data_IF_678752332719
#
_entry.id   IF_678752332719
#
_cell.length_a   1.000
_cell.length_b   1.000
_cell.length_c   1.000
_cell.angle_alpha   90.00
_cell.angle_beta   90.00
_cell.angle_gamma   90.00
#
_symmetry.space_group_name_H-M   'P 1'
#
loop_
_entity.id
_entity.type
_entity.pdbx_description
1 polymer ?
#
# COMPACT_ATOMS: atom_id res chain seq x y z
N UNK A 1 50.79 -40.18 17.15
CA UNK A 1 49.29 -40.49 15.99
C UNK A 1 48.47 -39.79 16.51
N UNK A 2 47.75 -39.43 17.84
CA UNK A 2 46.83 -39.08 17.93
C UNK A 2 46.70 -37.55 17.43
N UNK A 3 47.54 -36.75 17.48
CA UNK A 3 47.59 -34.79 16.99
C UNK A 3 46.96 -34.95 15.63
N UNK A 4 47.50 -36.03 14.71
CA UNK A 4 47.22 -35.39 13.21
C UNK A 4 45.73 -36.14 12.51
N UNK A 5 45.50 -36.81 13.40
CA UNK A 5 44.00 -37.60 13.12
C UNK A 5 43.05 -36.07 13.56
N UNK A 6 43.28 -35.42 14.96
CA UNK A 6 42.73 -34.37 15.28
C UNK A 6 42.81 -33.20 14.71
N UNK A 7 43.77 -32.81 14.06
CA UNK A 7 44.01 -31.65 12.89
C UNK A 7 43.38 -32.34 11.39
N UNK A 8 43.26 -33.27 11.14
CA UNK A 8 42.32 -33.62 9.23
C UNK A 8 41.10 -33.87 10.18
N UNK A 9 40.55 -34.06 11.15
CA UNK A 9 39.09 -33.96 11.37
C UNK A 9 38.54 -32.15 11.89
N UNK A 10 39.45 -31.47 12.30
CA UNK A 10 39.04 -30.18 12.10
C UNK A 10 39.27 -29.67 10.73
N UNK A 11 40.02 -29.67 10.05
CA UNK A 11 40.42 -29.29 9.02
C UNK A 11 39.19 -29.57 7.89
N UNK A 12 38.61 -30.76 7.97
CA UNK A 12 37.73 -31.40 7.37
C UNK A 12 36.55 -30.63 7.74
N UNK A 13 36.07 -30.48 8.81
CA UNK A 13 35.03 -29.65 9.56
C UNK A 13 34.98 -28.08 9.17
N UNK A 14 36.38 -27.68 9.11
CA UNK A 14 36.65 -26.08 8.88
C UNK A 14 35.85 -26.25 7.16
N UNK A 15 36.11 -26.93 6.60
CA UNK A 15 36.07 -27.15 4.69
C UNK A 15 34.35 -27.05 4.57
N UNK A 16 34.17 -27.95 5.48
CA UNK A 16 32.99 -28.33 5.28
C UNK A 16 31.81 -27.21 5.48
N UNK A 17 32.14 -26.54 6.39
CA UNK A 17 31.65 -24.92 7.40
C UNK A 17 31.69 -23.84 5.99
N UNK A 18 32.89 -23.61 5.59
CA UNK A 18 33.09 -23.07 4.17
C UNK A 18 32.61 -23.55 3.38
N UNK A 19 32.17 -24.39 3.03
CA UNK A 19 31.32 -25.16 1.78
C UNK A 19 29.85 -25.35 1.86
N UNK A 20 29.49 -25.18 2.77
CA UNK A 20 28.44 -25.08 3.45
C UNK A 20 27.95 -23.17 3.49
N UNK A 21 28.58 -22.37 4.14
CA UNK A 21 28.36 -21.25 4.30
C UNK A 21 28.71 -20.56 2.33
N UNK A 22 29.63 -21.08 1.36
CA UNK A 22 29.74 -20.68 0.42
C UNK A 22 28.40 -21.01 -0.58
N UNK A 23 27.93 -22.25 -0.27
CA UNK A 23 26.86 -22.92 -1.00
C UNK A 23 25.50 -22.12 -0.41
N UNK A 24 25.54 -21.77 0.71
CA UNK A 24 24.52 -20.89 1.63
C UNK A 24 24.48 -19.51 0.83
N UNK A 25 25.44 -19.05 0.76
CA UNK A 25 26.15 -17.89 -0.75
C UNK A 25 25.76 -17.62 -1.44
N UNK A 26 26.27 -19.07 -2.05
CA UNK A 26 25.60 -18.90 -3.65
C UNK A 26 24.03 -19.10 -4.22
N UNK A 27 23.31 -19.86 -2.89
CA UNK A 27 22.20 -20.41 -3.09
C UNK A 27 21.44 -18.95 -2.81
N UNK A 28 21.84 -17.86 -1.76
CA UNK A 28 21.48 -16.89 -1.71
C UNK A 28 21.20 -16.07 -2.34
N UNK A 29 22.45 -16.06 -3.60
CA UNK A 29 22.96 -15.01 -4.85
C UNK A 29 21.58 -15.40 -5.79
N UNK A 30 21.80 -16.81 -5.96
CA UNK A 30 20.96 -17.28 -7.32
C UNK A 30 19.52 -17.19 -7.00
N UNK A 31 19.03 -16.95 -5.93
CA UNK A 31 17.50 -16.07 -5.67
C UNK A 31 17.29 -15.12 -6.24
N UNK A 32 17.94 -14.14 -6.82
CA UNK A 32 17.49 -13.26 -7.11
C UNK A 32 16.76 -13.54 -8.48
N UNK A 33 15.37 -13.62 -8.29
CA UNK A 33 14.41 -13.36 -9.65
C UNK A 33 14.79 -11.62 -10.05
N UNK A 34 14.75 -11.74 -11.38
CA UNK A 34 14.53 -10.62 -11.99
C UNK A 34 13.38 -9.90 -11.71
N UNK A 35 14.00 -8.73 -10.93
CA UNK A 35 13.04 -7.23 -10.50
C UNK A 35 12.98 -7.02 -11.73
N UNK A 36 11.73 -6.87 -11.82
CA UNK A 36 10.90 -5.95 -12.67
C UNK A 36 11.01 -4.80 -12.57
N UNK A 37 12.11 -3.62 -12.91
CA UNK A 37 12.22 -2.69 -12.95
C UNK A 37 11.61 -1.52 -13.97
N UNK A 38 11.69 -0.65 -13.47
CA UNK A 38 10.30 0.64 -14.29
C UNK A 38 10.80 2.30 -13.75
N UNK A 39 12.04 2.64 -14.75
CA UNK A 39 12.20 4.22 -14.79
C UNK A 39 11.38 5.51 -14.45
N UNK A 40 10.77 5.40 -13.08
CA UNK A 40 9.64 6.00 -12.85
C UNK A 40 10.25 7.32 -12.71
N UNK A 41 11.46 8.06 -12.50
CA UNK A 41 11.51 9.06 -11.80
C UNK A 41 12.75 9.96 -12.78
N UNK A 42 12.82 9.41 -13.88
CA UNK A 42 13.70 9.65 -15.29
C UNK A 42 12.66 11.13 -15.67
N UNK A 43 13.44 12.09 -16.21
CA UNK A 43 12.49 13.19 -16.37
C UNK A 43 11.52 13.80 -16.05
N UNK A 44 11.62 13.73 -14.61
CA UNK A 44 10.66 14.71 -13.64
C UNK A 44 11.44 15.39 -12.87
N UNK A 45 11.18 17.10 -13.72
CA UNK A 45 11.82 18.11 -12.98
C UNK A 45 11.14 18.89 -12.11
N UNK A 46 11.75 19.47 -11.23
CA UNK A 46 10.74 20.31 -10.44
C UNK A 46 10.16 19.57 -9.60
N UNK A 47 11.14 18.25 -8.85
CA UNK A 47 9.73 17.29 -7.68
C UNK A 47 9.95 18.35 -6.21
N UNK A 48 9.15 18.19 -5.71
CA UNK A 48 8.80 18.99 -4.25
C UNK A 48 10.16 18.43 -3.69
N UNK A 49 10.81 19.47 -2.65
CA UNK A 49 11.70 19.50 -1.74
C UNK A 49 11.29 18.11 -0.73
N UNK A 50 12.48 17.38 -0.38
CA UNK A 50 12.23 16.49 1.21
C UNK A 50 12.20 17.29 2.25
N UNK A 51 11.52 17.59 2.95
CA UNK A 51 11.46 17.85 4.56
C UNK A 51 12.23 17.11 5.24
N UNK A 52 11.49 15.83 5.45
CA UNK A 52 11.89 15.13 6.52
C UNK A 52 12.48 13.94 5.92
N UNK A 53 13.26 12.99 6.74
CA UNK A 53 13.81 11.25 6.50
C UNK A 53 12.25 10.79 7.13
N UNK A 54 11.18 10.83 6.62
CA UNK A 54 10.07 10.22 6.32
C UNK A 54 10.29 9.48 5.53
N UNK A 55 9.52 8.31 5.05
CA UNK A 55 9.51 8.05 3.40
C UNK A 55 8.47 7.89 3.01
N UNK A 56 7.77 8.28 1.74
CA UNK A 56 6.73 8.07 0.89
C UNK A 56 6.80 6.81 -0.43
N UNK A 57 5.81 5.79 -0.34
CA UNK A 57 5.62 5.11 -0.90
C UNK A 57 4.35 5.52 -1.85
N UNK A 58 4.51 5.24 -3.01
CA UNK A 58 3.06 5.21 -4.04
C UNK A 58 2.74 3.84 -4.57
N UNK A 59 2.34 2.82 -3.40
CA UNK A 59 1.28 1.91 -4.24
C UNK A 59 0.74 2.17 -5.12
N UNK A 60 0.75 1.26 -6.52
CA UNK A 60 -0.47 1.14 -7.83
C UNK A 60 -0.98 -0.39 -7.93
N UNK A 61 -1.93 -0.98 -7.64
CA UNK A 61 -2.70 -2.04 -8.09
C UNK A 61 -2.90 -1.38 -9.63
N UNK A 62 -2.25 -2.31 -10.39
CA UNK A 62 -2.36 -2.53 -11.48
C UNK A 62 -3.55 -3.62 -12.36
N UNK A 63 -4.78 -3.66 -12.84
CA UNK A 63 -5.32 -4.34 -13.82
C UNK A 63 -4.58 -5.00 -14.63
N UNK A 64 -3.08 -5.22 -15.13
CA UNK A 64 -2.65 -6.07 -15.72
C UNK A 64 -2.68 -7.28 -15.47
N UNK A 65 -2.85 -8.45 -16.25
CA UNK A 65 -3.22 -9.45 -16.01
C UNK A 65 -2.17 -10.76 -16.26
N UNK A 66 -0.90 -9.90 -16.54
CA UNK A 66 0.41 -10.77 -16.67
C UNK A 66 0.77 -11.68 -15.64
N UNK A 67 0.99 -12.58 -15.68
CA UNK A 67 1.35 -13.46 -14.53
C UNK A 67 0.10 -14.26 -13.93
N UNK A 68 -0.81 -14.55 -14.26
CA UNK A 68 -2.43 -15.04 -14.52
C UNK A 68 -2.07 -16.20 -15.07
N UNK A 69 -2.37 -17.49 -14.57
CA UNK A 69 -2.72 -18.44 -15.56
C UNK A 69 -4.41 -18.79 -15.94
N UNK A 70 -4.32 -19.43 -16.87
CA UNK A 70 -5.79 -19.54 -17.59
C UNK A 70 -7.09 -19.46 -16.61
N UNK A 71 -6.58 -20.57 -15.81
CA UNK A 71 -7.44 -20.73 -14.86
C UNK A 71 -7.51 -19.69 -13.84
N UNK A 72 -6.65 -19.54 -13.42
CA UNK A 72 -6.68 -18.12 -12.49
C UNK A 72 -7.77 -16.74 -13.49
N UNK A 73 -7.46 -16.42 -14.57
CA UNK A 73 -8.22 -15.64 -15.65
C UNK A 73 -9.59 -16.27 -15.17
N UNK A 74 -9.84 -17.30 -15.70
CA UNK A 74 -11.44 -18.07 -15.70
C UNK A 74 -12.00 -17.47 -14.62
N UNK A 75 -11.31 -17.77 -13.45
CA UNK A 75 -11.95 -17.83 -11.98
C UNK A 75 -11.74 -16.50 -11.48
N UNK A 76 -11.33 -15.46 -11.90
CA UNK A 76 -11.89 -13.90 -11.50
C UNK A 76 -12.52 -13.32 -12.70
N UNK A 77 -12.68 -14.23 -14.13
CA UNK A 77 -13.16 -13.84 -15.15
C UNK A 77 -13.35 -12.54 -15.79
N UNK A 78 -11.89 -11.58 -15.51
CA UNK A 78 -11.20 -11.01 -16.27
C UNK A 78 -11.21 -11.62 -17.57
N UNK A 79 -11.32 -10.82 -18.74
CA UNK A 79 -10.84 -11.30 -20.22
C UNK A 79 -9.42 -11.66 -20.37
N UNK A 80 -9.21 -11.78 -21.57
CA UNK A 80 -7.47 -12.17 -22.12
C UNK A 80 -6.54 -11.24 -21.90
N UNK A 81 -5.32 -11.02 -21.64
CA UNK A 81 -4.37 -9.92 -21.80
C UNK A 81 -4.36 -8.61 -22.68
N UNK A 82 -4.78 -9.28 -23.97
CA UNK A 82 -5.47 -8.43 -25.21
C UNK A 82 -6.49 -7.41 -24.98
N UNK A 83 -7.24 -7.72 -23.84
CA UNK A 83 -8.57 -6.73 -23.98
C UNK A 83 -8.55 -5.91 -23.44
N UNK A 84 -7.22 -5.67 -22.09
CA UNK A 84 -6.55 -5.16 -21.22
C UNK A 84 -5.83 -4.00 -21.63
N UNK A 85 -5.86 -3.36 -22.78
CA UNK A 85 -4.64 -2.23 -23.92
C UNK A 85 -4.78 -1.20 -22.75
N UNK A 86 -4.45 -0.39 -22.30
CA UNK A 86 -3.94 0.76 -21.48
C UNK A 86 -4.31 0.07 -20.09
N UNK A 87 -3.26 -0.16 -19.79
CA UNK A 87 -2.82 -0.52 -18.21
C UNK A 87 -4.13 0.61 -17.01
N UNK A 88 -5.31 0.19 -16.46
CA UNK A 88 -5.43 1.09 -15.65
C UNK A 88 -5.19 0.83 -14.21
N UNK A 89 -4.86 2.14 -13.60
CA UNK A 89 -4.85 1.89 -12.17
C UNK A 89 -5.80 2.14 -11.21
N UNK A 90 -6.21 0.70 -10.49
CA UNK A 90 -7.56 0.59 -9.68
C UNK A 90 -7.73 1.63 -8.76
N UNK A 91 -6.39 1.31 -8.24
CA UNK A 91 -5.93 1.53 -6.30
C UNK A 91 -4.89 2.07 -6.66
N UNK A 92 -4.60 3.17 -6.23
CA UNK A 92 -3.68 4.40 -5.76
C UNK A 92 -3.18 4.30 -3.91
N UNK A 93 -2.43 3.90 -3.54
CA UNK A 93 -2.29 4.23 -1.79
C UNK A 93 -0.93 5.08 -1.78
N UNK A 94 -1.20 6.02 -1.08
CA UNK A 94 0.18 6.61 -0.47
C UNK A 94 0.83 6.06 0.55
N UNK A 95 1.79 5.26 0.91
CA UNK A 95 2.13 4.83 2.25
C UNK A 95 3.27 5.94 2.62
N UNK A 96 2.85 6.52 3.73
CA UNK A 96 4.06 7.42 4.30
C UNK A 96 4.48 6.27 5.70
N UNK A 97 5.86 6.43 6.31
CA UNK A 97 6.69 5.26 6.93
C UNK A 97 7.52 6.83 7.85
N UNK A 98 7.05 7.15 8.67
CA UNK A 98 7.24 7.83 9.98
C UNK A 98 8.85 8.45 10.00
N UNK A 99 9.80 8.70 10.15
CA UNK A 99 11.11 9.25 10.54
C UNK A 99 11.76 7.99 11.18
N UNK A 100 10.83 8.20 12.58
CA UNK A 100 10.94 7.16 13.43
C UNK A 100 10.69 5.71 13.01
N UNK A 101 10.15 5.30 12.12
CA UNK A 101 9.83 3.82 11.14
C UNK A 101 8.96 3.42 12.82
N UNK A 102 7.96 4.05 13.50
CA UNK A 102 7.20 3.83 14.97
C UNK A 102 5.82 3.78 13.95
N UNK A 103 5.83 4.98 12.86
CA UNK A 103 4.45 5.08 12.25
C UNK A 103 3.89 4.44 10.99
N UNK A 104 3.26 4.08 10.43
CA UNK A 104 2.55 4.31 9.00
C UNK A 104 1.06 4.82 9.00
N UNK A 105 0.97 5.37 7.80
CA UNK A 105 -0.15 6.40 7.32
C UNK A 105 -0.48 5.58 5.71
N UNK A 106 -1.60 4.79 5.42
CA UNK A 106 -1.86 4.68 4.47
C UNK A 106 -3.43 5.45 3.73
N UNK A 107 -2.52 6.31 2.82
CA UNK A 107 -3.62 7.55 2.32
C UNK A 107 -4.55 6.82 1.04
N UNK A 108 -5.48 6.53 0.79
CA UNK A 108 -6.07 5.87 -0.49
C UNK A 108 -6.26 7.52 -1.03
N UNK A 109 -6.14 7.16 -2.22
CA UNK A 109 -6.04 8.29 -3.39
C UNK A 109 -7.14 7.80 -3.79
N UNK A 110 -8.24 8.28 -4.40
CA UNK A 110 -9.75 7.56 -4.86
C UNK A 110 -9.34 7.72 -6.68
N UNK A 111 -9.23 6.74 -7.61
CA UNK A 111 -8.77 6.93 -8.91
C UNK A 111 -9.46 8.06 -9.75
N UNK A 112 -10.83 8.07 -9.22
CA UNK A 112 -11.59 8.97 -9.93
C UNK A 112 -11.64 10.53 -9.22
N UNK A 113 -10.57 10.82 -8.74
CA UNK A 113 -10.64 12.52 -8.06
C UNK A 113 -10.24 13.45 -9.28
N UNK A 114 -10.93 14.52 -9.19
CA UNK A 114 -10.70 15.79 -9.61
C UNK A 114 -9.03 16.07 -9.51
N UNK A 115 -8.16 15.90 -10.82
CA UNK A 115 -7.05 16.85 -10.55
C UNK A 115 -6.19 17.15 -11.94
N UNK A 116 -5.44 18.34 -11.46
CA UNK A 116 -4.61 19.11 -12.58
C UNK A 116 -3.71 18.00 -13.20
N UNK A 117 -3.72 16.91 -14.42
CA UNK A 117 -2.82 16.68 -14.77
C UNK A 117 -1.68 17.28 -16.06
N UNK A 118 -0.79 17.18 -15.27
CA UNK A 118 0.67 18.07 -16.00
C UNK A 118 0.79 18.28 -17.72
N UNK A 119 0.87 19.03 -18.31
CA UNK A 119 1.46 18.94 -19.37
C UNK A 119 2.38 17.68 -19.69
N UNK A 120 1.68 17.02 -21.03
CA UNK A 120 2.12 15.41 -21.52
C UNK A 120 2.25 15.25 -23.01
N UNK A 121 2.91 14.57 -23.59
CA UNK A 121 3.19 13.94 -24.62
C UNK A 121 1.76 12.69 -24.91
N UNK A 122 1.24 13.38 -25.79
CA UNK A 122 0.07 12.23 -26.50
C UNK A 122 0.59 10.88 -26.40
N UNK A 123 -0.86 10.34 -26.11
CA UNK A 123 -0.33 8.25 -26.07
C UNK A 123 0.31 8.05 -27.57
N UNK A 124 0.36 8.78 -28.49
CA UNK A 124 0.88 8.73 -29.79
C UNK A 124 2.20 9.10 -29.77
N UNK A 125 2.46 9.86 -28.80
CA UNK A 125 4.08 10.84 -28.79
C UNK A 125 4.20 11.82 -29.68
N UNK A 126 2.52 12.05 -30.23
CA UNK A 126 2.99 13.44 -31.77
C UNK A 126 2.72 14.97 -31.19
N UNK A 127 2.02 14.58 -29.85
CA UNK A 127 1.50 16.28 -30.10
C UNK A 127 1.37 16.35 -28.45
N UNK A 128 2.27 17.71 -28.24
CA UNK A 128 2.24 18.18 -26.62
C UNK A 128 0.68 18.30 -26.67
N UNK A 129 -0.14 17.76 -25.21
CA UNK A 129 -0.86 17.90 -24.51
C UNK A 129 -0.63 18.84 -23.18
N UNK A 130 -1.43 20.38 -23.05
CA UNK A 130 -1.64 20.86 -22.30
C UNK A 130 -1.68 20.29 -20.49
N UNK A 131 -1.84 21.80 -19.47
CA UNK A 131 -2.25 21.11 -18.23
C UNK A 131 -3.42 20.80 -18.57
N UNK A 132 -4.53 20.00 -17.64
CA UNK A 132 -5.49 19.98 -17.72
C UNK A 132 -6.55 18.91 -16.74
N UNK A 133 -7.45 19.48 -16.51
CA UNK A 133 -8.22 18.69 -15.21
C UNK A 133 -9.30 17.22 -16.00
N UNK A 134 -8.74 16.59 -15.00
CA UNK A 134 -9.61 15.07 -15.21
C UNK A 134 -9.44 13.95 -14.08
N UNK A 135 -9.91 13.07 -13.95
CA UNK A 135 -9.28 12.17 -13.19
C UNK A 135 -8.16 11.71 -12.89
N UNK A 136 -8.05 11.14 -11.87
CA UNK A 136 -6.02 10.97 -11.52
C UNK A 136 -5.74 9.43 -12.01
N UNK A 137 -6.49 8.79 -12.16
CA UNK A 137 -5.96 7.53 -12.94
C UNK A 137 -6.00 7.37 -14.80
N UNK A 138 -6.34 8.95 -15.06
CA UNK A 138 -5.94 8.99 -16.47
C UNK A 138 -4.60 9.53 -17.04
N UNK A 139 -4.44 10.36 -15.28
CA UNK A 139 -2.87 10.54 -15.74
C UNK A 139 -1.87 8.92 -15.89
N UNK A 140 -1.94 7.86 -15.57
CA UNK A 140 -1.74 6.50 -15.28
C UNK A 140 -1.95 5.94 -17.00
N UNK A 141 -2.98 6.65 -17.37
CA UNK A 141 -3.72 6.10 -18.82
C UNK A 141 -2.61 6.53 -19.74
N UNK A 142 -2.43 8.08 -19.62
CA UNK A 142 -2.08 9.13 -20.53
C UNK A 142 -0.57 8.99 -20.82
N UNK A 143 0.22 8.97 -19.53
CA UNK A 143 1.82 8.87 -19.07
C UNK A 143 2.42 7.77 -18.38
N UNK A 144 1.44 6.81 -17.83
CA UNK A 144 2.00 5.68 -17.16
C UNK A 144 2.60 6.42 -15.22
N UNK A 145 3.50 5.58 -15.16
CA UNK A 145 3.98 5.71 -13.91
C UNK A 145 4.25 6.97 -13.41
N UNK A 146 5.24 7.25 -14.40
CA UNK A 146 5.81 9.30 -14.03
C UNK A 146 5.00 9.68 -14.32
N UNK A 147 3.98 10.04 -15.12
CA UNK A 147 2.76 11.00 -15.52
C UNK A 147 1.83 11.31 -13.97
N UNK A 148 2.22 10.07 -13.58
CA UNK A 148 1.14 9.71 -11.60
C UNK A 148 1.78 10.63 -11.47
N UNK A 149 3.01 9.99 -10.84
CA UNK A 149 3.75 10.48 -9.86
C UNK A 149 3.82 12.17 -9.95
N UNK A 150 4.17 12.98 -11.00
CA UNK A 150 4.28 14.11 -11.39
C UNK A 150 2.81 14.78 -10.70
N UNK A 151 1.70 14.18 -11.27
CA UNK A 151 0.15 14.48 -11.33
C UNK A 151 0.27 14.50 -9.57
N UNK A 152 0.46 13.42 -8.71
CA UNK A 152 0.53 13.00 -7.28
C UNK A 152 1.50 14.19 -6.72
N UNK A 153 2.37 14.41 -6.92
CA UNK A 153 3.58 15.30 -5.97
C UNK A 153 3.10 16.64 -6.24
N UNK A 154 2.45 17.27 -7.65
CA UNK A 154 1.92 18.42 -7.98
C UNK A 154 1.17 19.03 -7.33
N UNK A 155 -0.17 17.85 -7.15
CA UNK A 155 -1.38 18.09 -6.37
C UNK A 155 -1.16 17.57 -4.91
N UNK A 156 -0.30 17.11 -4.38
CA UNK A 156 -0.13 17.03 -2.52
C UNK A 156 1.59 18.02 -2.22
N UNK A 157 2.42 18.38 -3.06
CA UNK A 157 3.09 18.67 -2.77
C UNK A 157 4.01 18.20 -1.74
N UNK A 158 3.92 16.55 -1.82
CA UNK A 158 4.75 15.67 -1.46
C UNK A 158 5.96 14.63 -2.21
N UNK A 159 7.36 15.03 -2.08
CA UNK A 159 8.07 14.00 -2.94
C UNK A 159 7.65 12.35 -2.70
N UNK A 160 7.52 11.69 -3.49
CA UNK A 160 7.67 10.07 -3.74
C UNK A 160 8.86 9.91 -3.68
N UNK A 161 9.08 8.73 -2.48
CA UNK A 161 10.54 8.43 -2.46
C UNK A 161 10.49 7.01 -3.39
N UNK A 162 9.39 6.18 -3.41
CA UNK A 162 9.69 5.30 -3.83
C UNK A 162 8.21 4.89 -4.66
N UNK A 163 8.70 4.03 -5.68
CA UNK A 163 6.75 3.40 -6.65
C UNK A 163 7.05 1.85 -6.67
N UNK A 164 5.86 1.34 -6.58
CA UNK A 164 5.45 -0.05 -6.47
C UNK A 164 4.19 -0.36 -7.06
N UNK A 165 4.24 -0.85 -8.25
CA UNK A 165 3.11 -1.44 -8.92
C UNK A 165 2.62 -2.77 -8.74
N UNK A 166 1.46 -3.39 -8.20
CA UNK A 166 0.92 -4.39 -8.08
C UNK A 166 0.20 -5.06 -8.89
N UNK A 167 0.54 -6.12 -9.94
CA UNK A 167 -0.08 -6.92 -10.59
C UNK A 167 -1.14 -7.72 -9.82
N UNK A 168 -2.33 -8.41 -11.18
CA UNK A 168 -3.41 -9.25 -10.23
C UNK A 168 -2.64 -10.47 -9.92
N UNK A 169 -1.67 -10.78 -10.74
CA UNK A 169 -0.77 -12.16 -9.67
C UNK A 169 0.01 -11.93 -9.06
N UNK A 170 0.70 -10.64 -9.00
CA UNK A 170 1.28 -10.10 -7.74
C UNK A 170 0.27 -10.18 -6.59
N UNK A 171 -0.62 -9.51 -6.69
CA UNK A 171 -1.42 -9.13 -5.47
C UNK A 171 -1.68 -10.52 -4.36
N UNK A 172 -2.58 -11.83 -5.76
CA UNK A 172 -2.63 -12.96 -5.35
C UNK A 172 -0.96 -13.42 -4.85
N UNK A 173 -0.46 -13.76 -5.35
CA UNK A 173 0.92 -14.41 -5.09
C UNK A 173 1.11 -13.68 -3.61
N UNK A 174 1.37 -12.62 -3.11
CA UNK A 174 1.61 -11.90 -1.77
C UNK A 174 0.87 -12.56 -0.58
N UNK A 175 -0.62 -13.13 -0.76
CA UNK A 175 -1.30 -12.76 -0.06
C UNK A 175 -1.47 -14.42 0.19
N UNK A 176 -1.02 -15.32 -0.54
CA UNK A 176 -0.36 -16.66 -0.68
C UNK A 176 0.56 -16.66 -0.41
N UNK A 177 1.46 -15.89 -0.17
CA UNK A 177 2.95 -15.96 0.79
C UNK A 177 2.81 -15.74 2.41
N UNK A 178 1.80 -14.74 2.56
CA UNK A 178 1.44 -14.80 3.91
C UNK A 178 0.53 -15.43 4.44
N UNK A 179 0.16 -16.74 4.15
CA UNK A 179 -0.79 -18.07 4.23
C UNK A 179 -2.30 -18.04 4.15
N UNK A 180 -2.63 -16.87 3.09
CA UNK A 180 -4.17 -16.01 3.42
C UNK A 180 -3.96 -15.26 4.32
N UNK A 181 -5.26 -14.37 4.26
CA UNK A 181 -5.89 -12.63 4.58
C UNK A 181 -7.02 -13.05 5.59
N UNK A 182 -7.03 -13.19 6.64
CA UNK A 182 -8.29 -12.88 7.39
C UNK A 182 -9.05 -11.56 7.20
N UNK A 183 -10.04 -11.83 6.53
CA UNK A 183 -11.44 -10.73 6.87
C UNK A 183 -12.41 -11.10 7.35
N UNK A 184 -13.11 -10.00 7.77
CA UNK A 184 -14.38 -9.84 8.21
C UNK A 184 -15.67 -9.61 7.62
N UNK A 185 -16.57 -10.07 6.96
CA UNK A 185 -17.78 -9.03 6.94
C UNK A 185 -18.95 -9.29 7.85
N UNK A 186 -19.86 -8.08 7.58
CA UNK A 186 -21.21 -7.76 8.31
C UNK A 186 -22.17 -8.87 7.81
N UNK A 187 -22.10 -8.74 6.57
CA UNK A 187 -23.28 -9.06 6.12
C UNK A 187 -22.99 -10.03 4.63
N UNK A 188 -23.67 -10.87 4.23
CA UNK A 188 -23.40 -11.90 3.29
C UNK A 188 -22.77 -10.51 2.24
N UNK A 189 -22.12 -11.37 1.46
CA UNK A 189 -21.22 -10.85 -0.14
C UNK A 189 -22.02 -11.52 -1.02
N UNK A 190 -22.84 -11.25 -2.21
CA UNK A 190 -23.09 -11.48 -3.58
C UNK A 190 -22.75 -10.87 -4.78
N UNK A 191 -21.41 -10.70 -4.86
CA UNK A 191 -21.37 -9.87 -5.53
C UNK A 191 -21.19 -9.97 -6.83
N UNK A 192 -22.13 -9.96 -8.37
CA UNK A 192 -22.13 -10.26 -9.69
C UNK A 192 -20.86 -9.27 -10.74
N UNK A 193 -20.42 -8.89 -10.14
CA UNK A 193 -19.11 -8.10 -10.64
C UNK A 193 -17.53 -9.13 -10.34
N UNK A 194 -17.25 -8.96 -9.31
CA UNK A 194 -16.13 -9.72 -8.62
C UNK A 194 -16.17 -11.20 -8.38
N UNK A 195 -18.10 -11.61 -8.83
CA UNK A 195 -18.11 -13.04 -8.54
C UNK A 195 -17.80 -13.82 -7.03
N UNK A 196 -17.83 -13.18 -6.13
CA UNK A 196 -17.53 -13.47 -4.82
C UNK A 196 -18.54 -13.45 -4.16
N UNK A 197 -18.96 -14.76 -3.58
CA UNK A 197 -19.90 -15.59 -2.88
C UNK A 197 -19.22 -15.56 -1.55
N UNK A 198 -19.72 -14.97 -0.25
CA UNK A 198 -19.17 -15.36 1.15
C UNK A 198 -20.37 -14.75 2.32
N UNK A 199 -20.28 -15.35 3.18
CA UNK A 199 -21.65 -15.59 4.19
C UNK A 199 -20.63 -14.26 5.08
N UNK A 200 -21.54 -13.89 6.08
CA UNK A 200 -21.42 -13.08 7.14
C UNK A 200 -20.63 -13.87 8.06
N UNK A 201 -19.30 -12.97 8.49
CA UNK A 201 -18.42 -13.57 9.65
C UNK A 201 -17.17 -13.47 9.05
N UNK A 202 -16.44 -14.14 9.61
CA UNK A 202 -14.68 -14.24 9.69
C UNK A 202 -14.38 -15.25 8.43
N UNK A 203 -13.63 -15.22 7.57
CA UNK A 203 -12.94 -16.08 6.14
C UNK A 203 -11.53 -15.41 6.21
N UNK A 204 -10.37 -16.82 6.16
CA UNK A 204 -9.41 -16.71 5.85
C UNK A 204 -9.18 -16.79 3.88
N UNK A 205 -8.86 -15.76 3.14
CA UNK A 205 -8.70 -15.82 1.76
C UNK A 205 -7.51 -15.84 1.37
N UNK A 206 -7.37 -16.49 -0.04
CA UNK A 206 -6.36 -17.36 -0.46
C UNK A 206 -6.31 -16.20 -1.51
N UNK A 207 -5.66 -15.95 -2.29
CA UNK A 207 -5.27 -14.98 -2.90
C UNK A 207 -6.50 -14.60 -4.27
N UNK A 208 -6.61 -15.26 -4.71
CA UNK A 208 -7.70 -15.32 -5.99
C UNK A 208 -9.33 -15.01 -4.89
N UNK A 209 -9.75 -15.21 -4.29
CA UNK A 209 -10.79 -14.64 -3.32
C UNK A 209 -10.67 -13.37 -2.86
N UNK A 210 -9.07 -13.08 -2.31
CA UNK A 210 -8.88 -11.92 -1.40
C UNK A 210 -8.70 -10.88 -2.85
N UNK A 211 -8.32 -11.59 -4.32
CA UNK A 211 -8.45 -10.31 -4.82
C UNK A 211 -9.95 -9.91 -5.66
N UNK A 212 -10.88 -11.14 -5.85
CA UNK A 212 -12.41 -11.17 -5.77
C UNK A 212 -12.92 -9.97 -5.05
N UNK A 213 -12.50 -10.48 -3.47
CA UNK A 213 -12.92 -9.03 -2.35
C UNK A 213 -13.02 -8.20 -2.63
N UNK A 214 -11.27 -7.24 -2.81
CA UNK A 214 -11.15 -6.01 -2.84
C UNK A 214 -11.54 -5.76 -4.25
N UNK A 215 -12.05 -6.13 -4.60
CA UNK A 215 -13.18 -5.96 -6.17
C UNK A 215 -14.59 -5.81 -6.36
N UNK A 216 -15.23 -6.30 -5.13
CA UNK A 216 -16.66 -6.05 -4.36
C UNK A 216 -16.66 -4.61 -4.92
N UNK A 217 -18.32 -4.46 -5.49
CA UNK A 217 -18.83 -3.39 -5.42
C UNK A 217 -20.27 -3.51 -5.64
N UNK A 218 -21.06 -3.84 -5.79
CA UNK A 218 -22.22 -4.16 -6.23
C UNK A 218 -23.37 -5.09 -5.30
N UNK A 219 -23.06 -5.11 -4.22
CA UNK A 219 -23.49 -5.93 -2.74
C UNK A 219 -23.95 -5.14 -1.98
N UNK A 220 -23.99 -3.91 -1.55
CA UNK A 220 -24.14 -3.48 -0.28
C UNK A 220 -24.77 -1.72 -0.62
N UNK A 221 -25.07 -1.51 -1.98
CA UNK A 221 -25.31 -0.19 -2.44
C UNK A 221 -24.20 1.00 -2.36
N UNK A 222 -23.11 0.73 -1.89
CA UNK A 222 -21.87 1.66 -1.45
C UNK A 222 -21.15 2.01 -2.73
N UNK A 223 -21.28 1.25 -3.52
CA UNK A 223 -20.00 1.40 -4.80
C UNK A 223 -19.07 1.14 -4.73
N UNK A 224 -17.99 2.31 -4.94
CA UNK A 224 -16.90 2.57 -4.84
C UNK A 224 -16.22 2.94 -3.71
N UNK A 225 -17.13 3.98 -3.06
CA UNK A 225 -17.07 3.81 -1.76
C UNK A 225 -16.45 2.74 -0.73
N UNK A 226 -17.73 2.18 -0.68
CA UNK A 226 -18.07 0.49 -0.19
C UNK A 226 -16.45 -0.27 -0.33
N UNK A 227 -15.98 0.19 -1.62
CA UNK A 227 -14.81 -0.62 -2.18
C UNK A 227 -13.43 -0.28 -1.06
N UNK A 228 -13.38 1.02 -1.54
CA UNK A 228 -12.34 1.72 -0.96
C UNK A 228 -12.47 1.40 0.44
N UNK A 229 -13.43 1.25 1.29
CA UNK A 229 -13.11 0.80 2.38
C UNK A 229 -12.73 -0.62 2.78
N UNK A 230 -13.18 -1.31 2.14
CA UNK A 230 -13.09 -3.01 2.07
C UNK A 230 -11.56 -3.04 1.70
N UNK A 231 -10.98 -2.30 0.64
CA UNK A 231 -9.49 -2.27 0.30
C UNK A 231 -8.49 -1.91 1.91
N UNK A 232 -9.04 -0.62 2.22
CA UNK A 232 -8.41 -0.21 3.57
C UNK A 232 -8.66 -1.15 4.57
N UNK A 233 -9.28 -1.84 4.90
CA UNK A 233 -9.72 -3.34 5.63
C UNK A 233 -8.59 -4.16 5.25
N UNK A 234 -8.89 -4.82 4.08
CA UNK A 234 -7.99 -5.66 3.78
C UNK A 234 -6.59 -5.34 4.21
N UNK A 235 -6.20 -3.91 3.83
CA UNK A 235 -4.77 -3.41 3.90
C UNK A 235 -4.23 -3.77 5.53
N UNK A 236 -5.30 -3.58 6.38
CA UNK A 236 -5.38 -3.11 7.90
C UNK A 236 -4.80 -5.10 8.03
N UNK A 237 -6.05 -6.14 7.85
CA UNK A 237 -5.73 -7.19 7.72
C UNK A 237 -4.32 -7.40 7.47
N UNK A 238 -4.16 -7.09 6.07
CA UNK A 238 -2.50 -7.61 5.66
C UNK A 238 -1.24 -7.33 6.41
N UNK A 239 -1.47 -6.28 7.22
CA UNK A 239 -0.52 -5.42 8.22
C UNK A 239 -0.54 -5.85 9.41
N UNK A 240 -1.99 -6.63 9.70
CA UNK A 240 -2.17 -7.05 10.63
C UNK A 240 -1.21 -8.67 11.04
N UNK A 241 -1.45 -9.37 10.12
CA UNK A 241 -0.80 -10.64 9.60
C UNK A 241 0.65 -10.57 9.66
N UNK A 242 1.04 -9.94 8.75
CA UNK A 242 2.34 -9.55 8.71
C UNK A 242 3.16 -9.58 9.95
N UNK A 243 2.84 -8.25 11.20
CA UNK A 243 2.83 -8.14 12.05
C UNK A 243 2.93 -9.39 13.05
N UNK A 244 1.96 -9.89 12.85
CA UNK A 244 1.79 -10.50 14.49
C UNK A 244 2.11 -12.12 13.95
N UNK A 245 2.21 -12.63 12.21
CA UNK A 245 2.74 -13.92 12.32
C UNK A 245 4.33 -14.28 12.39
N UNK A 246 5.11 -13.21 13.30
CA UNK A 246 6.57 -13.34 13.11
C UNK A 246 7.18 -13.16 11.89
N UNK A 247 6.56 -12.62 10.97
CA UNK A 247 7.34 -12.58 9.74
C UNK A 247 8.46 -11.43 9.95
N UNK A 248 8.02 -10.32 10.05
CA UNK A 248 9.26 -9.13 10.22
C UNK A 248 10.07 -9.61 11.90
N UNK A 249 9.67 -10.62 12.53
CA UNK A 249 10.36 -10.74 14.13
C UNK A 249 11.74 -11.96 13.22
N UNK A 250 11.15 -12.98 12.53
CA UNK A 250 11.85 -14.50 11.96
C UNK A 250 12.74 -13.74 10.63
N UNK A 251 14.38 -13.42 10.50
CA UNK A 251 14.77 -13.17 10.10
C UNK A 251 14.62 -13.85 8.13
N UNK A 252 14.11 -15.93 8.53
CA UNK A 252 14.03 -16.50 7.29
C UNK A 252 12.85 -16.57 6.60
N UNK A 253 11.51 -16.12 7.34
CA UNK A 253 10.58 -16.14 6.96
C UNK A 253 10.30 -14.38 6.55
N UNK A 254 10.93 -13.50 6.68
CA UNK A 254 10.95 -12.33 6.12
C UNK A 254 11.85 -12.10 4.82
N UNK A 255 12.90 -12.79 4.82
CA UNK A 255 13.57 -12.97 3.27
C UNK A 255 12.81 -13.75 2.55
N UNK A 256 12.19 -15.41 2.95
CA UNK A 256 11.11 -15.92 1.87
C UNK A 256 9.87 -15.19 0.90
N UNK A 257 9.47 -14.21 2.48
CA UNK A 257 8.23 -13.09 2.04
C UNK A 257 8.65 -12.45 0.85
N UNK A 258 9.56 -11.37 1.51
CA UNK A 258 10.44 -10.59 0.71
C UNK A 258 10.54 -11.20 -0.94
N UNK A 259 10.99 -12.27 -1.14
CA UNK A 259 11.59 -12.68 -2.32
C UNK A 259 10.19 -13.32 -3.29
N UNK A 260 9.49 -14.23 -2.58
CA UNK A 260 7.87 -14.15 -3.04
C UNK A 260 7.14 -12.37 -3.22
N UNK A 261 7.34 -11.65 -2.50
CA UNK A 261 6.45 -10.59 -3.25
C UNK A 261 7.35 -9.28 -4.13
N UNK A 262 8.46 -9.60 -4.13
CA UNK A 262 9.53 -8.83 -5.22
C UNK A 262 9.31 -9.30 -6.21
N UNK A 263 9.22 -10.53 -6.62
CA UNK A 263 9.42 -11.84 -7.99
C UNK A 263 8.01 -11.06 -8.40
N UNK A 264 6.44 -10.67 -7.52
CA UNK A 264 5.70 -10.69 -8.44
C UNK A 264 4.98 -9.04 -8.91
N UNK A 265 6.06 -8.28 -8.14
CA UNK A 265 5.77 -6.69 -8.48
C UNK A 265 6.54 -6.02 -9.22
N UNK A 266 6.09 -5.24 -9.81
CA UNK A 266 7.51 -4.06 -10.39
C UNK A 266 7.55 -2.68 -9.57
N UNK A 267 8.92 -2.36 -9.21
CA UNK A 267 9.37 -1.43 -8.73
C UNK A 267 10.18 -0.49 -8.85
N UNK A 268 10.35 0.87 -9.18
CA UNK A 268 11.43 1.80 -8.98
C UNK A 268 12.69 1.20 -9.10
N UNK A 269 13.48 2.15 -9.97
CA UNK A 269 15.33 1.50 -10.33
C UNK A 269 16.40 1.63 -9.04
N UNK A 270 15.36 2.76 -8.57
CA UNK A 270 16.42 2.60 -6.71
C UNK A 270 15.78 2.35 -5.56
N UNK A 271 15.35 1.64 -5.66
CA UNK A 271 14.12 0.58 -4.86
C UNK A 271 15.18 -0.73 -4.61
N UNK A 272 16.24 -1.08 -4.11
CA UNK A 272 16.78 -2.36 -3.88
C UNK A 272 15.97 -3.02 -3.03
N UNK A 273 16.24 -4.94 -2.90
CA UNK A 273 15.83 -5.64 -2.15
C UNK A 273 16.67 -5.41 -0.50
N UNK A 274 17.67 -4.48 -0.33
CA UNK A 274 18.02 -4.78 0.90
C UNK A 274 17.59 -2.90 1.14
N UNK A 275 17.13 -2.39 0.70
CA UNK A 275 16.35 -1.20 1.10
C UNK A 275 14.94 -1.77 1.62
N UNK A 276 14.38 -2.79 1.15
CA UNK A 276 13.19 -3.34 1.53
C UNK A 276 13.71 -4.22 2.92
N UNK A 277 14.69 -5.18 2.69
CA UNK A 277 15.18 -5.70 4.33
C UNK A 277 15.53 -4.89 5.40
N UNK A 278 16.03 -3.61 5.21
CA UNK A 278 16.41 -2.92 6.27
C UNK A 278 15.17 -2.00 6.39
N UNK A 279 14.99 -1.43 5.64
CA UNK A 279 13.66 -0.83 6.09
C UNK A 279 12.64 -1.76 7.19
N UNK A 280 12.06 -2.93 6.66
CA UNK A 280 11.63 -4.51 7.71
C UNK A 280 12.06 -4.15 8.85
N UNK A 281 13.20 -4.35 8.75
CA UNK A 281 14.23 -4.30 9.96
C UNK A 281 14.67 -3.17 11.07
N UNK A 282 13.80 -2.41 10.34
CA UNK A 282 13.93 -0.61 11.17
C UNK A 282 12.60 -1.16 11.23
N UNK A 283 11.42 -1.17 11.07
CA UNK A 283 9.65 -1.14 11.16
C UNK A 283 9.52 -2.80 12.39
N UNK A 284 10.54 -3.21 13.03
CA UNK A 284 10.17 -4.64 13.73
C UNK A 284 9.30 -3.80 14.92
N UNK A 285 9.51 -3.15 15.52
CA UNK A 285 8.71 -2.08 16.60
C UNK A 285 7.41 -1.74 16.30
N UNK A 286 6.91 -2.03 14.62
CA UNK A 286 5.79 -1.39 14.19
C UNK A 286 4.41 -2.37 14.66
N UNK A 287 3.46 -1.58 15.71
CA UNK A 287 2.36 -2.53 15.76
C UNK A 287 1.12 -1.96 15.01
N UNK A 288 0.17 -2.80 14.80
CA UNK A 288 -0.77 -2.54 13.83
C UNK A 288 -1.74 -1.12 14.25
N UNK A 289 -1.77 -1.11 16.01
CA UNK A 289 -1.98 0.13 16.66
C UNK A 289 -1.40 1.78 16.14
N UNK A 290 0.17 1.41 15.83
CA UNK A 290 1.02 2.77 14.94
C UNK A 290 0.45 2.56 13.94
N UNK A 291 -0.25 2.10 12.67
CA UNK A 291 -0.74 2.21 11.58
C UNK A 291 -2.00 2.66 11.17
N UNK A 292 -2.17 3.93 10.96
CA UNK A 292 -3.24 4.09 10.51
C UNK A 292 -4.04 4.43 8.87
N UNK A 293 -5.40 3.93 8.29
CA UNK A 293 -5.66 4.42 7.50
C UNK A 293 -6.71 5.04 7.18
N UNK A 294 -6.53 5.47 6.03
CA UNK A 294 -7.46 6.88 5.69
C UNK A 294 -7.84 6.74 4.21
N UNK A 295 -8.78 7.74 3.91
CA UNK A 295 -8.94 8.68 2.91
C UNK A 295 -8.79 9.36 2.37
N UNK A 296 -8.09 10.09 0.93
CA UNK A 296 -7.84 12.15 1.14
C UNK A 296 -9.34 12.37 2.18
N UNK A 297 -9.03 13.34 2.65
CA UNK A 297 -10.49 14.16 2.92
C UNK A 297 -11.30 14.69 1.28
N UNK A 298 -12.74 14.15 1.32
CA UNK A 298 -13.55 14.41 0.28
C UNK A 298 -14.56 15.79 0.69
N UNK A 299 -14.81 16.41 -0.25
CA UNK A 299 -15.97 17.23 -0.38
C UNK A 299 -17.25 16.68 -0.76
N UNK A 300 -16.88 16.08 -2.06
CA UNK A 300 -18.17 15.24 -2.69
C UNK A 300 -17.03 13.75 -3.24
N UNK A 301 -18.05 13.10 -3.47
CA UNK A 301 -17.85 11.53 -3.86
C UNK A 301 -18.15 11.69 -5.34
N UNK A 302 -19.58 12.05 -5.15
CA UNK A 302 -20.82 12.49 -6.47
C UNK A 302 -20.56 13.65 -7.45
N UNK A 303 -19.23 14.26 -7.60
CA UNK A 303 -19.24 15.71 -8.54
C UNK A 303 -18.92 15.24 -10.10
N UNK A 304 -19.37 16.25 -10.92
CA UNK A 304 -19.68 16.37 -12.03
C UNK A 304 -18.59 17.20 -12.67
N UNK A 305 -17.56 16.76 -14.12
CA UNK A 305 -17.03 17.81 -14.02
C UNK A 305 -17.25 17.68 -16.18
N UNK A 306 -17.50 18.85 -16.55
CA UNK A 306 -17.67 18.88 -18.23
C UNK A 306 -16.92 18.01 -18.80
N UNK A 307 -16.16 17.63 -18.32
CA UNK A 307 -14.86 16.58 -20.06
C UNK A 307 -14.48 15.54 -19.04
N UNK A 308 -14.20 15.45 -18.28
CA UNK A 308 -14.26 14.24 -16.78
C UNK A 308 -15.55 13.47 -16.46
N UNK A 309 -16.67 14.34 -16.68
CA UNK A 309 -17.54 13.29 -16.31
C UNK A 309 -17.52 13.01 -14.58
N UNK A 310 -18.11 12.01 -14.03
CA UNK A 310 -18.27 11.94 -12.51
C UNK A 310 -17.19 11.70 -11.99
N UNK A 311 -16.79 12.64 -11.12
CA UNK A 311 -15.59 12.51 -10.58
C UNK A 311 -15.89 13.11 -8.96
N UNK A 312 -14.48 12.61 -8.40
CA UNK A 312 -14.20 12.89 -6.61
C UNK A 312 -13.84 14.01 -6.21
N UNK A 313 -14.40 14.71 -5.68
CA UNK A 313 -13.84 15.94 -5.03
C UNK A 313 -12.99 16.13 -3.60
N UNK A 314 -12.09 16.21 -3.67
CA UNK A 314 -11.12 16.19 -2.55
C UNK A 314 -11.80 17.66 -1.74
N UNK A 315 -11.55 17.54 0.08
CA UNK A 315 -11.66 18.21 0.66
C UNK A 315 -10.55 19.73 0.44
N UNK A 316 -10.63 21.19 -0.08
CA UNK A 316 -9.30 21.44 -0.04
C UNK A 316 -8.26 21.91 1.24
N UNK A 317 -9.26 22.62 2.07
CA UNK A 317 -9.01 22.64 3.06
C UNK A 317 -8.23 21.78 4.37
N UNK A 318 -8.66 20.81 4.34
CA UNK A 318 -8.76 19.23 4.88
C UNK A 318 -7.47 18.59 3.76
N UNK A 319 -7.17 18.38 2.89
CA UNK A 319 -6.53 17.84 2.28
C UNK A 319 -5.37 18.81 2.55
N UNK A 320 -5.36 19.90 2.29
CA UNK A 320 -4.08 20.88 2.75
C UNK A 320 -3.23 20.38 3.83
N UNK A 321 -3.86 20.69 5.08
CA UNK A 321 -3.44 20.72 5.99
C UNK A 321 -3.25 18.83 6.35
N UNK A 322 -4.08 17.88 5.70
CA UNK A 322 -3.09 16.48 5.67
C UNK A 322 -1.93 16.38 4.94
N UNK A 323 -1.83 16.76 3.99
CA UNK A 323 -0.17 17.14 3.05
C UNK A 323 0.86 17.41 3.85
N UNK A 324 -0.12 18.70 4.56
CA UNK A 324 0.99 19.24 5.84
C UNK A 324 2.17 18.49 6.82
N UNK A 325 0.91 18.07 7.21
CA UNK A 325 1.70 17.41 8.14
C UNK A 325 1.97 15.46 7.52
N UNK A 326 1.60 15.51 6.57
CA UNK A 326 2.78 14.21 6.38
C UNK A 326 4.01 14.61 5.56
N UNK A 327 3.74 16.00 4.97
CA UNK A 327 5.40 16.42 4.86
C UNK A 327 6.09 16.42 5.90
N UNK A 328 5.65 17.31 6.97
CA UNK A 328 6.34 17.45 8.21
C UNK A 328 6.82 16.75 9.22
N UNK A 329 6.06 15.06 8.61
CA UNK A 329 6.29 14.27 9.87
C UNK A 329 5.30 14.36 11.04
N UNK A 330 3.89 14.95 10.76
CA UNK A 330 3.46 15.58 12.27
C UNK A 330 2.33 14.61 12.47
N UNK A 331 1.62 14.43 13.41
CA UNK A 331 0.37 13.85 14.07
C UNK A 331 -0.72 14.15 12.94
N UNK A 332 -1.42 13.09 13.07
CA UNK A 332 -2.79 13.06 12.03
C UNK A 332 -3.76 13.24 12.97
N UNK A 333 -3.55 13.09 14.18
CA UNK A 333 -4.65 12.98 15.47
C UNK A 333 -4.18 14.27 16.34
N UNK A 334 -5.20 14.94 16.96
CA UNK A 334 -4.89 16.21 17.97
C UNK A 334 -5.02 15.93 19.26
N UNK A 335 -4.22 15.32 20.00
CA UNK A 335 -4.74 15.44 21.20
C UNK A 335 -5.12 17.02 22.16
N UNK A 336 -6.22 17.43 22.40
CA UNK A 336 -6.69 18.66 23.09
C UNK A 336 -6.40 18.61 24.62
N UNK A 337 -5.98 18.81 25.32
CA UNK A 337 -6.14 19.07 26.74
C UNK A 337 -7.25 19.81 26.86
N UNK A 338 -8.44 19.70 27.92
CA UNK A 338 -9.59 21.04 27.69
C UNK A 338 -8.30 21.95 28.47
N UNK A 339 -8.87 22.84 28.38
CA UNK A 339 -8.25 24.24 29.24
C UNK A 339 -9.32 24.40 29.98
N UNK A 340 -8.22 24.50 31.43
CA UNK A 340 -9.54 24.83 32.49
C UNK A 340 -10.51 26.03 32.30
N UNK A 341 -11.51 26.04 32.16
CA UNK A 341 -12.63 27.31 32.42
C UNK A 341 -12.28 27.70 33.72
N UNK A 342 -11.75 29.31 33.64
CA UNK A 342 -12.26 30.05 34.85
C UNK A 342 -13.77 30.65 34.83
N UNK A 343 -13.89 29.15 36.12
CA UNK A 343 -15.06 30.02 36.83
C UNK A 343 -15.75 28.41 37.46
N UNK A 344 -15.45 28.45 38.44
CA UNK A 344 -16.26 28.06 39.53
C UNK A 344 -15.17 26.84 40.44
N UNK A 345 -14.88 28.10 41.84
CA UNK A 345 -14.34 26.72 42.59
C UNK A 345 -14.64 25.52 43.56
N UNK A 346 -14.34 24.45 43.27
CA UNK A 346 -14.42 23.26 44.10
C UNK A 346 -13.43 22.08 43.84
N UNK A 347 -12.67 21.58 44.82
CA UNK A 347 -11.32 20.89 44.78
C UNK A 347 -11.61 19.65 44.39
N UNK A 348 -11.22 19.09 43.31
CA UNK A 348 -10.92 17.63 43.13
C UNK A 348 -9.77 17.68 41.74
N UNK A 349 -8.67 17.71 42.05
CA UNK A 349 -7.26 17.48 40.94
C UNK A 349 -8.11 16.01 40.59
N UNK A 350 -8.67 16.02 39.32
CA UNK A 350 -8.90 14.97 38.32
C UNK A 350 -7.89 15.66 37.55
N UNK A 351 -6.84 15.03 37.27
CA UNK A 351 -6.18 15.49 35.55
C UNK A 351 -7.19 14.83 34.70
N UNK A 352 -7.60 15.72 33.94
CA UNK A 352 -8.52 15.23 32.60
C UNK A 352 -7.87 14.85 31.69
N UNK A 353 -8.50 13.60 31.19
CA UNK A 353 -7.78 12.96 29.84
C UNK A 353 -8.00 13.58 28.68
N UNK A 354 -6.61 13.91 27.90
CA UNK A 354 -6.36 14.58 26.83
C UNK A 354 -7.86 13.90 25.81
N UNK A 355 -8.48 14.74 25.40
CA UNK A 355 -9.69 14.27 24.51
C UNK A 355 -9.11 14.39 22.87
N UNK A 356 -9.27 13.45 22.40
CA UNK A 356 -8.58 12.92 20.86
C UNK A 356 -9.23 13.36 19.66
N UNK A 357 -8.94 14.29 18.78
CA UNK A 357 -9.49 14.61 17.72
C UNK A 357 -8.99 14.30 16.32
N UNK A 358 -10.14 13.46 15.50
CA UNK A 358 -9.42 12.73 14.76
C UNK A 358 -10.33 13.29 13.43
N UNK A 359 -9.73 14.53 13.12
CA UNK A 359 -10.59 15.23 11.88
C UNK A 359 -10.36 14.16 10.11
N UNK A 360 -9.78 13.70 10.38
CA UNK A 360 -9.23 12.88 8.90
C UNK A 360 -10.29 11.48 8.83
N UNK A 361 -10.79 11.16 10.06
CA UNK A 361 -11.16 9.71 10.44
C UNK A 361 -10.36 9.03 10.18
N UNK A 362 -9.54 8.96 10.97
CA UNK A 362 -8.55 7.50 10.57
C UNK A 362 -8.78 6.08 11.40
N UNK A 363 -8.83 4.78 11.01
CA UNK A 363 -8.88 4.17 11.58
C UNK A 363 -7.48 2.83 11.69
N UNK A 364 -7.30 2.47 12.98
CA UNK A 364 -6.19 1.83 12.90
C UNK A 364 -6.18 0.19 12.60
N UNK A 365 -4.94 -0.09 11.89
CA UNK A 365 -4.98 -1.67 11.22
C UNK A 365 -5.55 -2.47 12.49
N UNK A 366 -4.98 -2.38 13.71
CA UNK A 366 -5.77 -3.25 15.05
C UNK A 366 -7.17 -3.18 15.16
N UNK A 367 -7.88 -2.06 14.31
CA UNK A 367 -9.49 -2.24 14.68
C UNK A 367 -10.18 -3.70 13.99
N UNK A 368 -10.55 -4.45 14.40
CA UNK A 368 -11.46 -5.72 13.83
C UNK A 368 -13.03 -4.51 13.51
N UNK A 369 -13.11 -5.03 12.13
CA UNK A 369 -14.67 -4.69 11.82
C UNK A 369 -15.87 -5.28 11.89
N UNK A 370 -15.34 -6.22 12.42
CA UNK A 370 -16.62 -7.58 13.22
C UNK A 370 -16.98 -6.73 14.78
N UNK A 371 -15.79 -6.73 15.57
CA UNK A 371 -15.87 -6.75 16.60
C UNK A 371 -17.14 -5.35 17.31
N UNK A 372 -17.50 -4.49 16.02
CA UNK A 372 -18.66 -3.66 16.72
C UNK A 372 -19.97 -3.63 15.51
N UNK A 373 -20.75 -5.16 15.69
CA UNK A 373 -21.69 -5.45 15.70
C UNK A 373 -22.37 -5.22 16.93
N UNK A 374 -23.31 -4.03 17.26
CA UNK A 374 -24.03 -3.75 18.34
C UNK A 374 -25.45 -3.83 17.25
#
# INVERSE_FOLDING_TARGET
MKSTRAIKVITSLSVGVVLLASLSWIGLGQVSGRIDRISVFAGLDNRPEKTSKALNYLLVGSDTREGLTKEEMKALRVGNAQTAAGGRSDTMLLVHISKKRDKAFLISLPRDSLVTIPAHLSTDGKSQIPDRENKLNAAFAFGGAPLLIETIERATNLKMDHYIEVSFAGFAGIVNALGGIEVCTKVDIDDPKSHLVLSAGTHTLDGIEALKYVRTRDFDGRGDIGRMQRQQQFMSSVIKKATSTGVLLNPIKLVNFLNAAISTVKMDENLSKNDLLDLAKQMRGLSSGNVRTLTVPLKTANGRHPTAGSVVISDPVLSADLWTRIRDDAALVDEVTPSPSASSSSSASASAKPVIVDKFKTRTAAENPCGEIK
#
